data_IF_799902587246
#
_entry.id   IF_799902587246
#
_cell.length_a   1.000
_cell.length_b   1.000
_cell.length_c   1.000
_cell.angle_alpha   90.00
_cell.angle_beta   90.00
_cell.angle_gamma   90.00
#
_symmetry.space_group_name_H-M   'P 1'
#
loop_
_entity.id
_entity.type
_entity.pdbx_description
1 polymer ?
#
# COMPACT_ATOMS: atom_id res chain seq x y z
N UNK A 1 -26.91 11.99 10.77
CA UNK A 1 -25.71 12.27 12.05
C UNK A 1 -25.76 11.02 12.51
N UNK A 2 -24.90 9.65 11.78
CA UNK A 2 -25.00 8.48 12.91
C UNK A 2 -23.50 8.28 13.55
N UNK A 3 -23.37 7.41 14.54
CA UNK A 3 -22.43 7.32 15.60
C UNK A 3 -21.95 6.19 14.67
N UNK A 4 -20.40 6.00 14.87
CA UNK A 4 -19.25 5.54 14.77
C UNK A 4 -18.33 4.84 15.44
N UNK A 5 -18.01 3.16 15.88
CA UNK A 5 -17.54 2.96 16.78
C UNK A 5 -15.85 3.42 15.91
N UNK A 6 -14.61 4.11 16.56
CA UNK A 6 -13.49 4.13 15.52
C UNK A 6 -12.64 4.17 16.44
N UNK A 7 -11.18 3.82 15.87
CA UNK A 7 -9.59 3.75 16.62
C UNK A 7 -9.05 5.25 16.44
N UNK A 8 -9.04 6.04 17.42
CA UNK A 8 -9.12 7.23 17.00
C UNK A 8 -7.40 7.59 17.57
N UNK A 9 -6.58 8.27 16.81
CA UNK A 9 -5.30 8.56 17.14
C UNK A 9 -5.05 9.83 17.29
N UNK A 10 -5.41 10.12 18.84
CA UNK A 10 -5.36 11.63 18.91
C UNK A 10 -3.99 12.25 19.12
N UNK A 11 -3.05 11.83 19.17
CA UNK A 11 -1.44 12.28 19.38
C UNK A 11 -0.56 11.03 19.02
N UNK A 12 0.64 11.29 18.30
CA UNK A 12 1.63 10.71 17.65
C UNK A 12 2.25 10.27 19.10
N UNK A 13 2.59 9.27 18.56
CA UNK A 13 3.16 7.72 19.80
C UNK A 13 2.42 7.41 20.80
N UNK A 14 1.02 7.75 20.27
CA UNK A 14 0.05 7.38 21.53
C UNK A 14 -0.76 6.38 20.99
N UNK A 15 -1.19 5.37 22.09
CA UNK A 15 -2.21 4.11 21.55
C UNK A 15 -3.19 4.58 20.97
N UNK A 16 -3.65 4.08 19.90
CA UNK A 16 -5.27 4.64 19.89
C UNK A 16 -5.93 3.76 20.54
N UNK A 17 -7.21 5.37 20.44
CA UNK A 17 -8.19 5.00 21.54
C UNK A 17 -9.58 4.71 20.91
N UNK A 18 -9.91 3.97 21.21
CA UNK A 18 -11.91 2.70 20.91
C UNK A 18 -12.95 4.27 21.24
N UNK A 19 -13.25 5.29 20.47
CA UNK A 19 -13.94 5.82 20.64
C UNK A 19 -15.46 5.62 19.60
N UNK A 20 -16.47 6.56 20.20
CA UNK A 20 -17.51 7.15 19.35
C UNK A 20 -17.44 8.13 18.67
N UNK A 21 -17.33 8.16 17.62
CA UNK A 21 -17.04 9.34 16.53
C UNK A 21 -18.62 9.94 16.08
N UNK A 22 -19.09 10.92 15.79
CA UNK A 22 -19.94 11.73 15.09
C UNK A 22 -19.83 11.12 13.45
N UNK A 23 -20.70 10.86 12.61
CA UNK A 23 -20.32 10.72 11.22
C UNK A 23 -21.44 11.92 10.68
N UNK A 24 -20.93 12.97 9.94
CA UNK A 24 -21.49 13.75 9.65
C UNK A 24 -22.34 13.48 8.15
N UNK A 25 -23.64 13.89 7.75
CA UNK A 25 -24.75 13.65 6.97
C UNK A 25 -23.64 14.06 5.18
N UNK A 26 -23.94 13.35 4.19
CA UNK A 26 -22.77 12.87 2.89
C UNK A 26 -23.40 14.69 2.41
N UNK A 27 -22.39 14.62 1.74
CA UNK A 27 -22.67 16.31 0.61
C UNK A 27 -22.65 15.07 -0.54
N UNK A 28 -22.65 16.43 -1.46
CA UNK A 28 -22.58 16.36 -2.69
C UNK A 28 -21.70 14.96 -3.41
N UNK A 29 -21.67 14.02 -4.33
CA UNK A 29 -20.46 13.07 -4.53
C UNK A 29 -19.95 12.39 -3.92
N UNK A 30 -20.37 12.47 -2.08
CA UNK A 30 -19.94 11.67 -1.30
C UNK A 30 -20.28 10.12 -0.68
N UNK A 31 -20.54 8.98 -0.57
CA UNK A 31 -20.35 7.79 -0.25
C UNK A 31 -20.24 7.35 0.64
N UNK A 32 -21.02 6.86 1.85
CA UNK A 32 -20.84 6.16 3.64
C UNK A 32 -20.38 4.98 2.97
N UNK A 33 -19.57 4.49 3.41
CA UNK A 33 -19.34 3.36 3.48
C UNK A 33 -18.85 2.78 5.02
N UNK A 34 -19.77 1.19 5.24
CA UNK A 34 -19.54 0.11 6.09
C UNK A 34 -18.78 -0.44 5.75
N UNK A 35 -17.65 -0.30 6.71
CA UNK A 35 -16.51 -1.59 6.91
C UNK A 35 -16.26 -2.76 6.80
N UNK A 36 -16.02 -3.92 6.51
CA UNK A 36 -16.23 -4.57 6.87
C UNK A 36 -14.71 -5.43 7.93
N UNK A 37 -13.65 -5.23 6.98
CA UNK A 37 -12.63 -5.54 7.68
C UNK A 37 -11.64 -4.48 7.06
N UNK A 38 -10.67 -4.71 7.40
CA UNK A 38 -9.24 -3.60 6.68
C UNK A 38 -8.05 -4.16 7.58
N UNK A 39 -6.92 -4.02 6.40
CA UNK A 39 -5.49 -4.55 7.21
C UNK A 39 -4.84 -3.40 7.89
N UNK A 40 -3.93 -3.86 8.65
CA UNK A 40 -2.87 -2.65 9.66
C UNK A 40 -1.31 -3.05 8.60
N UNK A 41 -1.05 -1.64 8.26
CA UNK A 41 -0.20 -0.99 7.31
C UNK A 41 1.09 -0.35 7.70
N UNK A 42 2.44 -0.77 7.75
CA UNK A 42 3.23 0.23 8.47
C UNK A 42 3.16 1.43 7.83
N UNK A 43 2.37 1.93 7.11
CA UNK A 43 2.21 3.45 6.79
C UNK A 43 1.25 4.12 7.71
N UNK A 44 0.23 3.38 8.05
CA UNK A 44 -0.33 3.59 9.60
C UNK A 44 0.34 3.95 10.64
N UNK A 45 1.56 2.89 10.70
CA UNK A 45 2.43 3.36 12.10
C UNK A 45 3.73 4.63 11.94
N UNK A 46 4.10 4.41 10.71
CA UNK A 46 4.61 5.68 10.22
C UNK A 46 4.19 6.96 10.52
N UNK A 47 2.88 6.80 10.30
CA UNK A 47 1.90 8.10 10.58
C UNK A 47 1.71 8.39 12.09
N UNK A 48 0.98 7.23 12.63
CA UNK A 48 1.18 7.08 13.68
C UNK A 48 2.35 7.37 14.95
N UNK A 49 3.84 7.22 14.51
CA UNK A 49 5.36 7.71 15.14
C UNK A 49 5.16 9.03 14.92
N UNK A 50 4.67 10.06 14.37
CA UNK A 50 4.56 11.31 13.81
C UNK A 50 6.41 11.56 13.33
N UNK A 51 6.33 10.83 12.06
CA UNK A 51 7.48 11.26 11.47
C UNK A 51 6.79 11.34 9.79
N UNK A 52 5.80 11.49 9.84
CA UNK A 52 5.04 11.75 8.33
C UNK A 52 4.67 13.16 8.91
N UNK A 53 5.19 13.81 7.66
CA UNK A 53 5.03 15.03 7.46
C UNK A 53 3.63 16.05 7.20
N UNK A 54 2.90 14.79 6.67
CA UNK A 54 1.37 14.76 6.61
C UNK A 54 0.34 15.09 7.70
N UNK A 55 0.81 13.47 8.61
CA UNK A 55 0.46 13.41 9.83
C UNK A 55 -0.66 14.57 10.05
N UNK A 56 -1.55 14.07 10.76
CA UNK A 56 -2.51 15.27 11.48
C UNK A 56 -3.04 14.34 12.27
N UNK A 57 -3.75 15.48 13.32
CA UNK A 57 -3.87 15.00 14.82
C UNK A 57 -4.99 15.84 15.20
N UNK A 58 -6.22 15.52 15.44
CA UNK A 58 -6.81 13.73 15.93
C UNK A 58 -6.76 12.86 15.03
N UNK A 59 -6.82 11.98 14.55
CA UNK A 59 -7.26 11.52 12.95
C UNK A 59 -7.65 10.22 13.36
N UNK A 60 -8.56 9.58 12.59
CA UNK A 60 -8.77 7.91 12.00
C UNK A 60 -7.86 7.58 11.01
N UNK A 61 -7.01 6.72 11.39
CA UNK A 61 -5.83 5.75 10.93
C UNK A 61 -6.56 4.84 10.03
N UNK A 62 -6.15 3.92 8.90
CA UNK A 62 -6.33 2.80 8.28
C UNK A 62 -6.64 3.08 6.91
N UNK A 63 -6.28 2.23 5.91
CA UNK A 63 -6.32 3.01 4.65
C UNK A 63 -6.07 1.30 3.36
N UNK A 64 -6.56 0.12 3.86
CA UNK A 64 -6.21 -1.32 3.54
C UNK A 64 -7.56 -1.76 3.80
N UNK A 65 -9.14 -1.00 3.44
CA UNK A 65 -10.18 -1.19 3.61
C UNK A 65 -11.10 -2.17 2.39
N UNK A 66 -11.87 -3.04 2.75
CA UNK A 66 -12.94 -3.51 2.38
C UNK A 66 -14.26 -3.27 2.73
N UNK A 67 -15.51 -2.71 2.52
CA UNK A 67 -16.57 -2.49 2.93
C UNK A 67 -17.76 -2.46 1.74
N UNK A 68 -18.76 -1.89 2.24
CA UNK A 68 -20.39 -2.06 1.60
C UNK A 68 -20.72 -0.36 1.51
N UNK A 69 -21.31 0.52 0.32
CA UNK A 69 -22.26 1.19 0.29
C UNK A 69 -23.54 1.30 1.10
N UNK A 70 -23.60 1.91 2.07
CA UNK A 70 -24.49 1.73 3.10
C UNK A 70 -25.25 3.48 2.61
N UNK A 71 -24.78 4.14 2.00
CA UNK A 71 -25.39 5.19 1.71
C UNK A 71 -24.69 6.23 0.50
N UNK A 72 -25.40 6.94 -0.42
CA UNK A 72 -24.99 7.59 -1.69
C UNK A 72 -25.69 8.81 -2.11
N UNK A 73 -24.51 10.12 -1.73
CA UNK A 73 -25.03 11.61 -1.38
C UNK A 73 -25.28 12.11 -3.13
N UNK A 74 -25.96 13.11 -3.50
CA UNK A 74 -26.20 13.65 -4.52
C UNK A 74 -25.28 13.33 -5.26
N UNK A 75 -25.57 13.46 -6.82
CA UNK A 75 -24.61 13.24 -7.69
C UNK A 75 -23.58 12.39 -7.69
N UNK A 76 -23.75 11.25 -6.93
CA UNK A 76 -23.31 10.05 -6.73
C UNK A 76 -23.90 8.89 -8.23
N UNK A 77 -23.07 8.69 -9.23
CA UNK A 77 -23.46 7.59 -10.25
C UNK A 77 -23.71 6.21 -10.54
N UNK A 78 -21.80 6.23 -10.37
CA UNK A 78 -21.15 4.99 -10.71
C UNK A 78 -21.29 3.74 -9.13
N UNK A 79 -21.85 4.50 -8.23
CA UNK A 79 -22.21 3.43 -6.53
C UNK A 79 -23.77 3.63 -6.93
N UNK A 80 -24.26 2.60 -5.68
CA UNK A 80 -25.53 1.97 -5.21
C UNK A 80 -25.21 1.43 -3.86
N UNK A 81 -26.25 1.57 -2.96
CA UNK A 81 -26.08 1.33 -1.47
C UNK A 81 -26.43 -0.40 -2.11
N UNK A 82 -25.55 -1.02 -1.31
CA UNK A 82 -25.00 -2.47 -1.38
C UNK A 82 -23.80 -2.72 -1.94
N UNK A 83 -23.26 -1.96 -2.91
CA UNK A 83 -22.00 -2.34 -3.85
C UNK A 83 -21.09 -2.59 -2.93
N UNK A 84 -20.28 -3.64 -3.04
CA UNK A 84 -19.05 -3.51 -2.65
C UNK A 84 -17.82 -3.06 -2.98
N UNK A 85 -17.14 -2.48 -1.96
CA UNK A 85 -15.84 -1.06 -2.85
C UNK A 85 -14.82 -2.05 -1.90
N UNK A 86 -13.51 -1.59 -2.47
CA UNK A 86 -11.98 -0.75 -1.77
C UNK A 86 -11.93 0.51 -1.72
N UNK A 87 -11.63 0.94 -0.80
CA UNK A 87 -11.58 2.75 -0.32
C UNK A 87 -10.22 2.86 -1.09
N UNK A 88 -9.86 3.87 -1.93
CA UNK A 88 -8.79 4.11 -2.51
C UNK A 88 -7.97 5.40 -1.61
N UNK A 89 -6.86 5.76 -1.32
CA UNK A 89 -5.81 6.66 -0.76
C UNK A 89 -5.39 7.51 -2.33
N UNK A 90 -5.58 7.02 -3.32
CA UNK A 90 -5.16 7.44 -5.16
C UNK A 90 -6.10 7.51 -5.58
N UNK A 91 -7.15 8.49 -5.78
CA UNK A 91 -8.59 8.92 -6.27
C UNK A 91 -8.51 8.64 -8.15
N UNK A 92 -8.93 8.45 -8.63
CA UNK A 92 -9.24 8.51 -9.80
C UNK A 92 -10.28 9.25 -10.15
N UNK A 93 -10.23 10.40 -10.66
CA UNK A 93 -11.31 11.45 -11.49
C UNK A 93 -11.33 11.07 -12.63
N UNK A 94 -11.28 10.91 -13.80
CA UNK A 94 -10.87 10.68 -14.90
C UNK A 94 -10.73 11.83 -16.21
N UNK A 95 -10.42 12.75 -15.61
CA UNK A 95 -10.35 14.35 -16.08
C UNK A 95 -9.24 15.08 -15.90
N UNK A 96 -8.53 14.99 -15.04
CA UNK A 96 -7.05 15.51 -14.83
C UNK A 96 -6.09 15.06 -15.79
N UNK A 97 -5.06 15.66 -15.82
CA UNK A 97 -3.97 15.88 -16.77
C UNK A 97 -2.98 14.54 -16.59
N UNK A 98 -3.36 13.96 -15.20
CA UNK A 98 -2.81 12.61 -14.74
C UNK A 98 -3.84 11.63 -15.41
N UNK A 99 -4.70 11.28 -14.73
CA UNK A 99 -5.64 10.53 -15.56
C UNK A 99 -5.50 10.35 -16.79
N UNK A 100 -5.76 11.68 -17.53
CA UNK A 100 -6.02 11.10 -19.05
C UNK A 100 -4.67 11.16 -19.74
N UNK A 101 -3.40 11.14 -18.59
CA UNK A 101 -2.42 10.38 -19.16
C UNK A 101 -1.99 8.71 -18.90
N UNK A 102 -3.33 8.41 -18.16
CA UNK A 102 -3.05 7.22 -18.13
C UNK A 102 -2.48 6.67 -16.35
N UNK A 103 -2.21 8.09 -15.79
CA UNK A 103 -1.15 7.64 -14.15
C UNK A 103 -2.54 8.39 -13.41
N UNK A 104 -3.64 7.54 -12.84
CA UNK A 104 -4.30 8.05 -12.44
C UNK A 104 -4.09 7.83 -11.16
N UNK A 105 -3.34 6.13 -10.70
CA UNK A 105 -2.41 7.07 -9.32
C UNK A 105 -1.96 7.91 -9.23
N UNK A 106 -2.22 8.89 -9.57
CA UNK A 106 -1.18 10.08 -9.51
C UNK A 106 -2.09 11.08 -9.66
N UNK A 107 -3.93 11.21 -9.78
CA UNK A 107 -5.12 12.06 -9.84
C UNK A 107 -4.52 13.20 -8.64
N UNK A 108 -5.18 14.47 -8.86
CA UNK A 108 -4.74 15.17 -8.26
C UNK A 108 -6.21 16.41 -7.53
N UNK A 109 -7.50 15.16 -8.00
CA UNK A 109 -8.50 15.90 -7.49
C UNK A 109 -9.34 16.01 -6.10
N UNK A 110 -8.10 15.33 -5.24
CA UNK A 110 -8.43 15.36 -3.79
C UNK A 110 -7.06 15.76 -3.20
N UNK A 111 -6.42 15.59 -3.65
CA UNK A 111 -4.56 16.13 -3.25
C UNK A 111 -4.13 17.56 -2.62
N UNK A 112 -5.49 18.63 -2.53
CA UNK A 112 -5.19 19.54 -1.90
C UNK A 112 -5.79 19.52 -0.64
N UNK A 113 -6.99 18.73 -0.46
CA UNK A 113 -7.15 18.81 1.45
C UNK A 113 -7.38 17.37 1.93
N UNK A 114 -6.43 16.22 0.89
CA UNK A 114 -6.36 15.16 1.48
C UNK A 114 -5.20 14.42 2.43
N UNK A 115 -3.99 15.36 2.52
CA UNK A 115 -3.11 15.72 3.14
C UNK A 115 -3.06 16.41 4.48
N UNK A 116 -4.17 17.24 4.25
CA UNK A 116 -4.43 17.59 5.47
C UNK A 116 -5.62 17.18 6.24
N UNK A 117 -5.96 16.29 6.19
CA UNK A 117 -7.41 15.32 6.74
C UNK A 117 -8.19 15.66 6.14
N UNK A 118 -8.86 16.17 5.29
CA UNK A 118 -10.02 17.06 4.75
C UNK A 118 -10.58 16.24 3.82
N UNK A 119 -11.97 16.18 3.47
CA UNK A 119 -12.81 16.01 2.83
C UNK A 119 -12.47 17.35 1.06
N UNK A 120 -12.75 17.23 -0.20
CA UNK A 120 -12.55 17.88 -1.10
C UNK A 120 -13.26 19.87 -0.60
N UNK A 121 -14.47 19.53 0.09
CA UNK A 121 -14.97 20.66 0.61
C UNK A 121 -14.09 21.43 1.93
N UNK A 122 -13.00 21.05 2.63
CA UNK A 122 -12.58 21.32 3.29
C UNK A 122 -12.98 21.50 4.66
N UNK A 123 -13.77 19.91 4.70
CA UNK A 123 -14.30 19.83 6.10
C UNK A 123 -14.07 18.60 6.46
N UNK A 124 -14.28 17.86 7.95
CA UNK A 124 -13.82 16.42 8.03
C UNK A 124 -15.67 16.29 7.90
N UNK A 125 -15.37 14.78 7.81
CA UNK A 125 -17.15 14.35 8.16
C UNK A 125 -17.05 13.68 9.99
N UNK A 126 -15.84 13.62 9.95
CA UNK A 126 -15.88 13.22 11.56
C UNK A 126 -15.81 14.04 12.41
N UNK A 127 -16.28 13.59 13.53
CA UNK A 127 -16.39 14.47 14.72
C UNK A 127 -15.89 13.46 16.56
N UNK A 128 -15.80 14.56 17.34
CA UNK A 128 -15.70 13.37 18.61
C UNK A 128 -15.69 15.04 19.48
N UNK A 129 -16.45 14.72 20.67
CA UNK A 129 -17.16 15.67 21.55
C UNK A 129 -17.05 16.95 20.52
N UNK A 130 -18.35 16.98 19.74
CA UNK A 130 -17.80 18.26 18.90
C UNK A 130 -16.93 18.90 18.30
N UNK A 131 -15.61 18.59 18.83
CA UNK A 131 -14.44 19.08 17.66
C UNK A 131 -13.73 17.86 16.62
N UNK A 132 -13.16 18.46 15.27
CA UNK A 132 -13.01 17.80 14.37
C UNK A 132 -12.13 16.43 14.64
N UNK A 133 -12.65 15.37 13.78
CA UNK A 133 -11.20 14.55 14.17
C UNK A 133 -11.10 14.11 12.31
N UNK A 134 -9.79 14.31 12.02
CA UNK A 134 -9.10 14.16 10.72
C UNK A 134 -9.31 13.10 9.98
N UNK A 135 -9.88 13.16 8.41
CA UNK A 135 -9.36 11.87 7.72
C UNK A 135 -8.23 10.89 7.62
N UNK A 136 -7.77 9.78 7.41
CA UNK A 136 -6.45 9.35 7.14
C UNK A 136 -5.94 8.99 5.48
N UNK A 137 -5.66 9.43 4.52
CA UNK A 137 -5.62 9.49 3.11
C UNK A 137 -6.49 9.13 2.45
N UNK A 138 -7.74 10.32 3.07
CA UNK A 138 -8.85 10.28 2.33
C UNK A 138 -9.92 8.85 3.03
N UNK A 139 -9.67 7.81 3.25
CA UNK A 139 -10.15 6.35 3.79
C UNK A 139 -10.18 6.51 5.03
N UNK A 140 -9.78 6.27 6.28
CA UNK A 140 -9.72 6.08 7.51
C UNK A 140 -10.81 5.02 7.99
N UNK A 141 -9.81 3.92 7.47
CA UNK A 141 -10.93 2.20 7.38
C UNK A 141 -11.00 1.77 9.15
N UNK A 142 -10.23 2.50 10.06
CA UNK A 142 -10.25 1.88 11.06
C UNK A 142 -11.26 2.25 12.01
N UNK A 143 -12.57 2.48 11.44
CA UNK A 143 -13.54 2.85 11.83
C UNK A 143 -14.49 2.10 11.41
N UNK A 144 -15.96 1.85 11.92
CA UNK A 144 -17.13 1.26 11.51
C UNK A 144 -17.87 1.49 9.85
N UNK A 145 -18.00 2.77 10.24
CA UNK A 145 -18.12 3.90 8.82
C UNK A 145 -17.12 4.88 8.76
N UNK A 146 -16.68 5.08 7.02
CA UNK A 146 -16.21 6.01 6.69
C UNK A 146 -16.96 6.62 5.68
N UNK A 147 -16.53 8.24 5.18
CA UNK A 147 -17.15 8.91 4.23
C UNK A 147 -16.05 9.38 3.45
N UNK A 148 -16.39 8.29 1.96
CA UNK A 148 -15.04 9.05 0.88
C UNK A 148 -15.91 9.69 -0.75
N UNK A 149 -15.37 10.57 -1.50
CA UNK A 149 -15.71 10.91 -2.59
C UNK A 149 -15.88 9.46 -3.31
N UNK A 150 -17.22 9.50 -4.22
CA UNK A 150 -17.25 8.80 -4.97
C UNK A 150 -15.83 8.44 -5.97
N UNK A 151 -15.39 9.12 -6.60
CA UNK A 151 -13.90 9.09 -6.98
C UNK A 151 -12.79 8.35 -6.61
N UNK A 152 -12.66 7.94 -5.39
CA UNK A 152 -11.92 7.17 -4.29
C UNK A 152 -12.57 6.20 -3.91
N UNK A 153 -13.15 5.65 -4.66
CA UNK A 153 -14.01 4.08 -4.43
C UNK A 153 -13.89 3.43 -5.21
N UNK A 154 -13.31 2.19 -5.15
CA UNK A 154 -13.31 0.96 -6.54
C UNK A 154 -14.39 0.00 -6.24
N UNK A 155 -15.50 -0.27 -7.28
CA UNK A 155 -16.07 -0.99 -6.76
C UNK A 155 -15.92 -2.51 -7.72
N UNK A 156 -16.29 -3.32 -6.80
CA UNK A 156 -16.07 -4.67 -6.73
C UNK A 156 -16.96 -6.10 -6.83
N UNK A 157 -16.57 -7.18 -7.56
CA UNK A 157 -17.82 -7.99 -7.27
C UNK A 157 -18.32 -8.20 -5.43
N UNK A 158 -19.50 -8.43 -5.96
CA UNK A 158 -20.46 -8.96 -4.26
C UNK A 158 -19.68 -10.01 -4.05
N UNK A 159 -19.72 -11.06 -4.22
CA UNK A 159 -18.75 -12.20 -3.81
C UNK A 159 -17.37 -12.19 -3.32
N UNK A 160 -16.84 -11.32 -3.38
CA UNK A 160 -15.55 -11.21 -3.47
C UNK A 160 -15.35 -11.03 -1.56
N UNK A 161 -14.81 -11.94 -1.08
CA UNK A 161 -14.67 -12.07 0.31
C UNK A 161 -13.67 -10.78 0.68
N UNK A 162 -14.63 -9.71 1.54
CA UNK A 162 -14.10 -8.26 1.73
C UNK A 162 -13.13 -8.49 2.73
N UNK A 163 -12.81 -8.83 3.71
CA UNK A 163 -11.76 -9.83 5.00
C UNK A 163 -10.47 -9.69 4.35
N UNK A 164 -10.39 -10.66 2.98
CA UNK A 164 -8.90 -10.79 2.49
C UNK A 164 -8.73 -9.94 1.26
N UNK A 165 -10.13 -9.09 0.48
CA UNK A 165 -9.52 -8.41 -0.86
C UNK A 165 -9.57 -6.40 -0.01
N UNK A 166 -9.68 -6.59 1.17
CA UNK A 166 -9.42 -5.55 1.81
C UNK A 166 -7.77 -4.62 1.50
N UNK A 167 -6.84 -5.70 1.45
CA UNK A 167 -5.35 -5.70 1.35
C UNK A 167 -4.98 -5.19 -0.18
N UNK A 168 -6.13 -5.57 -0.95
CA UNK A 168 -5.68 -4.81 -2.44
C UNK A 168 -5.50 -3.68 -2.41
N UNK A 169 -6.46 -2.73 -1.55
CA UNK A 169 -5.98 -1.37 -0.93
C UNK A 169 -5.18 -0.42 -1.10
N UNK A 170 -3.94 -1.41 -0.57
CA UNK A 170 -2.55 -1.05 -0.64
C UNK A 170 -1.41 -1.88 -1.08
N UNK A 171 -0.85 -2.25 0.07
CA UNK A 171 0.59 -3.27 -0.13
C UNK A 171 0.84 -4.10 -1.29
N UNK A 172 -0.72 -4.82 -1.19
CA UNK A 172 -0.87 -6.22 -2.41
C UNK A 172 -0.28 -5.85 -3.52
N UNK A 173 -1.31 -4.83 -4.19
CA UNK A 173 -1.48 -3.84 -5.51
C UNK A 173 -0.20 -3.28 -5.44
N UNK A 174 0.42 -2.49 -5.00
CA UNK A 174 1.90 -1.91 -4.74
C UNK A 174 2.80 -2.75 -5.22
N UNK A 175 2.79 -3.44 -4.76
CA UNK A 175 3.88 -4.32 -4.93
C UNK A 175 3.86 -5.21 -6.25
N UNK A 176 2.78 -6.04 -6.34
CA UNK A 176 2.08 -6.29 -7.83
C UNK A 176 3.20 -5.20 -9.30
N UNK A 177 1.82 -4.27 -8.83
CA UNK A 177 1.85 -3.47 -10.08
C UNK A 177 3.41 -2.47 -9.99
N UNK A 178 4.21 -2.11 -9.32
CA UNK A 178 5.37 -2.16 -9.54
C UNK A 178 6.29 -2.73 -10.61
N UNK A 179 6.31 -4.38 -10.29
CA UNK A 179 6.55 -5.27 -11.19
C UNK A 179 5.96 -4.90 -12.63
N UNK A 180 4.27 -5.22 -12.61
CA UNK A 180 3.58 -5.49 -14.06
C UNK A 180 3.33 -4.34 -14.55
N UNK A 181 3.59 -2.93 -13.75
CA UNK A 181 2.86 -1.67 -14.46
C UNK A 181 3.65 -1.02 -14.48
N UNK A 182 4.53 -0.64 -13.50
CA UNK A 182 5.80 0.57 -13.34
C UNK A 182 7.17 0.29 -13.74
N UNK A 183 7.67 -1.29 -13.91
CA UNK A 183 9.00 -1.46 -14.69
C UNK A 183 8.71 -2.61 -15.73
N UNK A 184 7.20 -2.96 -15.89
CA UNK A 184 6.92 -4.03 -16.98
C UNK A 184 8.10 -5.18 -17.26
N UNK A 185 8.20 -5.70 -16.19
CA UNK A 185 9.25 -7.25 -16.11
C UNK A 185 8.86 -7.71 -17.24
N UNK A 186 10.03 -8.29 -18.16
CA UNK A 186 10.15 -9.16 -18.71
C UNK A 186 10.13 -10.78 -18.99
N UNK A 187 9.85 -11.62 -19.66
CA UNK A 187 9.16 -12.26 -19.57
C UNK A 187 10.98 -12.91 -19.53
N UNK A 188 11.64 -14.02 -18.16
CA UNK A 188 12.96 -14.55 -18.54
C UNK A 188 13.85 -13.81 -17.42
N UNK A 189 13.42 -12.39 -17.60
CA UNK A 189 14.09 -11.07 -16.63
C UNK A 189 14.49 -11.47 -15.10
N UNK A 190 15.69 -11.17 -14.77
CA UNK A 190 16.40 -11.20 -13.35
C UNK A 190 15.91 -10.47 -12.09
N UNK A 191 15.35 -10.92 -11.51
CA UNK A 191 14.63 -9.52 -10.43
C UNK A 191 15.35 -9.59 -9.30
N UNK A 192 15.20 -8.59 -8.62
CA UNK A 192 16.02 -8.90 -6.63
C UNK A 192 15.17 -7.78 -6.21
N UNK A 193 14.88 -8.24 -5.44
CA UNK A 193 13.85 -7.55 -4.00
C UNK A 193 14.33 -7.66 -2.81
N UNK A 194 14.11 -6.29 -2.12
CA UNK A 194 14.95 -5.90 -1.37
C UNK A 194 13.52 -5.62 -0.09
N UNK A 195 13.68 -6.39 0.86
CA UNK A 195 12.74 -6.68 1.86
C UNK A 195 11.20 -7.24 1.99
N UNK A 196 11.09 -8.29 2.56
CA UNK A 196 10.01 -9.35 2.52
C UNK A 196 9.02 -8.98 3.39
N UNK A 197 8.44 -7.52 3.34
CA UNK A 197 7.42 -7.34 4.05
C UNK A 197 5.75 -7.45 3.22
N UNK A 198 4.95 -7.03 3.61
CA UNK A 198 3.71 -7.65 2.74
C UNK A 198 3.95 -6.74 1.13
N UNK A 199 4.78 -5.66 0.87
CA UNK A 199 5.40 -5.12 -0.38
C UNK A 199 5.65 -5.92 -1.09
N UNK A 200 7.44 -6.45 -0.62
CA UNK A 200 7.98 -7.71 -0.97
C UNK A 200 7.59 -8.26 -1.73
N UNK A 201 6.88 -9.62 -0.73
CA UNK A 201 5.99 -10.50 -1.23
C UNK A 201 4.98 -10.17 -2.26
N UNK A 202 4.32 -9.36 -2.46
CA UNK A 202 3.68 -9.13 -3.27
C UNK A 202 4.25 -9.02 -4.85
N UNK A 203 5.62 -8.50 -4.36
CA UNK A 203 6.29 -8.38 -5.73
C UNK A 203 6.70 -9.47 -6.01
N UNK A 204 7.17 -10.43 -5.34
CA UNK A 204 7.46 -11.86 -5.69
C UNK A 204 6.57 -12.50 -6.34
N UNK A 205 4.76 -12.19 -5.92
CA UNK A 205 4.00 -12.73 -6.61
C UNK A 205 3.78 -11.88 -8.29
N UNK A 206 4.44 -10.84 -8.35
CA UNK A 206 4.38 -9.80 -9.66
C UNK A 206 4.80 -10.69 -10.43
N UNK A 207 6.55 -10.70 -9.71
CA UNK A 207 7.87 -11.20 -10.67
C UNK A 207 7.55 -12.70 -11.09
N UNK A 208 6.58 -13.12 -10.58
CA UNK A 208 6.01 -14.97 -10.84
C UNK A 208 5.34 -14.58 -11.55
N UNK A 209 4.15 -14.04 -11.98
CA UNK A 209 2.75 -13.65 -13.07
C UNK A 209 3.85 -13.13 -14.00
N UNK A 210 4.78 -12.30 -14.32
CA UNK A 210 5.77 -11.81 -15.03
C UNK A 210 6.61 -12.83 -15.80
N UNK A 211 6.29 -14.38 -15.10
CA UNK A 211 7.25 -14.90 -15.70
C UNK A 211 9.09 -14.96 -15.62
N UNK A 212 9.32 -14.27 -14.49
CA UNK A 212 10.93 -14.29 -13.98
C UNK A 212 11.77 -15.29 -14.26
N UNK A 213 12.62 -15.40 -14.74
CA UNK A 213 13.30 -16.65 -14.49
C UNK A 213 13.99 -16.74 -13.28
N UNK A 214 14.77 -15.85 -12.79
CA UNK A 214 15.28 -15.55 -11.26
C UNK A 214 14.73 -14.47 -10.47
N UNK A 215 14.25 -15.05 -9.62
CA UNK A 215 13.85 -13.65 -7.99
C UNK A 215 14.65 -14.26 -6.88
N UNK A 216 15.41 -12.92 -6.69
CA UNK A 216 16.86 -12.96 -5.65
C UNK A 216 15.58 -11.91 -4.45
N UNK A 217 15.19 -12.41 -3.56
CA UNK A 217 14.61 -12.02 -2.28
C UNK A 217 16.18 -11.89 -1.23
N UNK A 218 15.82 -10.60 -0.74
CA UNK A 218 17.21 -10.17 0.07
C UNK A 218 16.27 -9.38 1.38
N UNK A 219 16.25 -10.35 2.60
CA UNK A 219 16.21 -9.75 3.67
C UNK A 219 17.11 -10.37 4.97
N UNK A 220 16.85 -9.25 6.40
CA UNK A 220 17.78 -9.53 7.19
C UNK A 220 17.09 -10.54 8.43
N UNK A 221 15.80 -11.00 7.82
CA UNK A 221 14.90 -11.96 8.52
C UNK A 221 14.94 -13.08 8.23
N UNK A 222 15.45 -14.22 7.93
CA UNK A 222 15.98 -15.65 7.18
C UNK A 222 14.17 -16.52 7.41
N UNK A 223 13.39 -16.14 8.36
CA UNK A 223 12.08 -16.45 8.73
C UNK A 223 11.32 -16.08 7.76
N UNK A 224 11.54 -15.64 6.92
CA UNK A 224 10.55 -14.60 6.11
C UNK A 224 10.81 -15.65 4.56
N UNK A 225 11.97 -16.51 4.36
CA UNK A 225 12.45 -17.28 3.03
C UNK A 225 11.49 -18.07 2.81
N UNK A 226 10.67 -19.11 3.71
CA UNK A 226 9.95 -20.31 3.65
C UNK A 226 8.73 -19.58 2.77
N UNK A 227 8.08 -18.56 3.43
CA UNK A 227 7.16 -17.96 2.67
C UNK A 227 7.46 -17.51 1.21
N UNK A 228 8.29 -16.67 0.65
CA UNK A 228 9.24 -16.07 -0.40
C UNK A 228 9.26 -17.43 -1.33
N UNK A 229 9.63 -18.36 -1.15
CA UNK A 229 9.95 -19.59 -1.44
C UNK A 229 8.50 -20.27 -2.37
N UNK A 230 7.76 -20.44 -1.25
CA UNK A 230 6.50 -20.64 -1.68
C UNK A 230 5.50 -19.85 -2.68
N UNK A 231 5.67 -18.80 -2.61
CA UNK A 231 5.59 -17.05 -3.63
C UNK A 231 6.03 -17.41 -4.83
N UNK A 232 7.25 -17.69 -4.67
CA UNK A 232 7.79 -17.80 -6.32
C UNK A 232 9.41 -18.02 -6.60
N UNK A 233 10.24 -17.27 -4.98
CA UNK A 233 11.47 -16.63 -5.12
C UNK A 233 12.16 -18.08 -5.40
N UNK A 234 13.84 -17.87 -6.22
CA UNK A 234 14.51 -18.40 -6.07
C UNK A 234 15.66 -18.71 -5.60
N UNK A 235 16.05 -17.41 -5.12
CA UNK A 235 17.07 -17.21 -4.41
C UNK A 235 16.98 -16.07 -3.34
N UNK A 236 17.75 -16.87 -1.84
CA UNK A 236 17.58 -16.05 -0.23
C UNK A 236 19.16 -15.18 -0.01
N UNK A 237 18.75 -14.28 0.36
CA UNK A 237 20.22 -13.68 0.83
C UNK A 237 20.13 -12.71 2.29
N UNK A 238 20.52 -13.57 2.95
CA UNK A 238 20.60 -12.24 4.16
C UNK A 238 21.99 -11.88 4.38
N UNK A 239 21.72 -10.27 4.16
CA UNK A 239 22.77 -9.63 4.33
C UNK A 239 23.89 -9.31 5.10
N UNK A 240 23.03 -10.05 6.49
CA UNK A 240 24.03 -10.06 7.91
C UNK A 240 24.91 -11.09 7.35
N UNK A 241 24.68 -12.15 6.57
CA UNK A 241 25.84 -13.37 6.59
C UNK A 241 26.97 -12.84 5.61
N UNK A 242 27.12 -11.92 5.10
CA UNK A 242 28.26 -11.44 3.93
C UNK A 242 28.97 -9.99 4.46
N UNK A 243 30.52 -10.27 4.68
CA UNK A 243 31.20 -9.36 4.99
C UNK A 243 31.74 -8.59 4.21
N UNK A 244 30.95 -7.59 3.05
CA UNK A 244 30.95 -7.38 1.45
C UNK A 244 29.08 -6.59 1.14
N UNK A 245 29.54 -5.75 0.58
CA UNK A 245 28.18 -4.77 0.39
C UNK A 245 27.29 -5.79 -0.90
N UNK A 246 26.02 -5.90 -0.37
CA UNK A 246 24.91 -6.40 -0.66
C UNK A 246 25.09 -6.52 -2.32
N UNK A 247 25.25 -5.25 -2.99
CA UNK A 247 24.49 -5.28 -4.34
C UNK A 247 26.20 -6.15 -4.76
N UNK A 248 27.43 -5.93 -4.26
CA UNK A 248 28.18 -7.02 -4.74
C UNK A 248 28.41 -8.32 -4.59
N UNK A 249 27.30 -8.90 -3.93
CA UNK A 249 27.07 -10.18 -3.72
C UNK A 249 26.02 -11.01 -4.53
N UNK A 250 24.99 -9.67 -5.21
CA UNK A 250 23.83 -9.51 -5.92
C UNK A 250 24.59 -9.87 -7.78
N UNK A 251 25.36 -8.63 -7.85
CA UNK A 251 26.05 -8.51 -9.36
C UNK A 251 26.71 -9.86 -9.26
N UNK A 252 27.62 -10.66 -8.24
CA UNK A 252 28.18 -12.36 -8.49
C UNK A 252 27.40 -13.24 -8.35
N UNK A 253 26.26 -13.32 -7.90
CA UNK A 253 25.37 -14.02 -8.68
C UNK A 253 24.58 -14.58 -9.74
N UNK A 254 24.31 -13.40 -10.31
CA UNK A 254 23.77 -13.39 -11.11
C UNK A 254 24.32 -13.03 -12.71
N UNK A 255 25.77 -12.85 -12.16
CA UNK A 255 26.75 -12.66 -13.40
C UNK A 255 26.52 -11.59 -14.42
N UNK A 256 26.57 -10.48 -13.38
CA UNK A 256 26.82 -8.93 -13.65
C UNK A 256 25.68 -7.65 -13.33
N UNK A 257 24.52 -8.54 -12.43
CA UNK A 257 23.51 -7.66 -11.88
C UNK A 257 22.21 -8.19 -12.51
N UNK A 258 20.83 -7.98 -11.82
CA UNK A 258 19.67 -8.01 -12.43
C UNK A 258 19.38 -7.08 -13.22
N UNK A 259 18.28 -7.46 -14.31
CA UNK A 259 17.31 -6.51 -14.86
C UNK A 259 16.61 -5.61 -14.87
N UNK A 260 15.64 -6.12 -13.05
CA UNK A 260 14.86 -5.53 -12.47
C UNK A 260 15.43 -5.47 -10.91
N UNK A 261 15.55 -4.59 -10.30
CA UNK A 261 15.28 -4.39 -8.76
C UNK A 261 14.28 -3.61 -8.10
N UNK A 262 13.42 -4.18 -6.91
CA UNK A 262 12.68 -3.02 -6.24
C UNK A 262 12.81 -3.22 -4.76
N UNK A 263 13.12 -1.97 -4.27
CA UNK A 263 13.49 -1.51 -2.74
C UNK A 263 12.09 -1.35 -2.02
N UNK A 264 11.59 -1.94 -1.16
CA UNK A 264 10.38 -2.28 -0.65
C UNK A 264 10.50 -1.94 1.42
N UNK A 265 11.49 -1.37 1.70
CA UNK A 265 11.53 -1.02 3.20
C UNK A 265 12.09 0.03 3.34
N UNK A 266 12.19 1.11 2.38
CA UNK A 266 11.77 2.39 2.54
C UNK A 266 13.30 3.05 3.08
N UNK A 267 14.33 2.35 3.05
CA UNK A 267 15.84 2.85 3.43
C UNK A 267 16.45 3.34 2.20
N UNK A 268 17.18 4.20 2.15
CA UNK A 268 18.15 5.12 1.41
C UNK A 268 19.67 4.57 1.33
N UNK A 269 20.10 3.16 1.90
CA UNK A 269 21.08 2.78 1.56
C UNK A 269 20.38 1.43 0.39
N UNK A 270 19.66 0.90 1.10
CA UNK A 270 19.15 -0.29 0.26
C UNK A 270 18.84 0.77 -0.98
N UNK A 271 18.02 1.23 -1.09
CA UNK A 271 17.28 2.31 -2.49
C UNK A 271 18.83 2.40 -3.21
N UNK A 272 20.04 2.76 -2.59
CA UNK A 272 20.81 2.93 -3.52
C UNK A 272 21.83 1.51 -3.40
N UNK A 273 22.29 0.62 -2.96
CA UNK A 273 22.31 -0.87 -3.42
C UNK A 273 21.61 -1.66 -4.13
N UNK A 274 20.30 -1.52 -4.17
CA UNK A 274 18.97 -1.93 -5.17
C UNK A 274 19.94 -1.23 -6.41
N UNK A 275 19.97 -0.04 -6.85
CA UNK A 275 19.80 0.59 -7.89
C UNK A 275 21.76 0.03 -8.62
N UNK A 276 22.63 -0.19 -7.48
CA UNK A 276 24.02 -0.84 -7.83
C UNK A 276 24.20 -1.99 -8.27
N UNK A 277 23.18 -3.07 -7.82
CA UNK A 277 22.84 -4.39 -8.19
C UNK A 277 22.19 -4.84 -9.66
N UNK A 278 21.51 -3.84 -10.13
CA UNK A 278 21.29 -3.87 -11.61
C UNK A 278 22.68 -4.08 -12.07
N UNK A 279 22.43 -4.44 -13.34
CA UNK A 279 23.52 -5.02 -14.77
C UNK A 279 23.60 -3.34 -15.38
N UNK A 280 24.51 -2.91 -15.72
CA UNK A 280 25.03 -1.80 -16.84
C UNK A 280 23.84 -1.74 -17.98
N UNK A 281 23.61 -1.00 -18.70
CA UNK A 281 23.17 -0.42 -19.91
C UNK A 281 21.26 -0.36 -19.87
N UNK A 282 20.76 -1.74 -19.18
CA UNK A 282 19.23 -0.70 -18.98
C UNK A 282 18.60 -1.99 -17.96
N UNK A 283 19.51 -1.99 -16.53
CA UNK A 283 19.04 -2.29 -15.58
C UNK A 283 18.40 -1.36 -14.85
N UNK A 284 16.96 -1.38 -14.45
CA UNK A 284 16.21 -0.84 -13.99
C UNK A 284 15.76 -1.05 -12.25
N UNK A 285 15.97 -0.08 -11.07
CA UNK A 285 15.39 0.37 -10.06
C UNK A 285 14.55 0.79 -9.68
N UNK A 286 13.42 0.07 -9.14
CA UNK A 286 12.11 0.33 -8.87
C UNK A 286 12.45 0.82 -6.90
N UNK A 287 12.14 2.27 -6.43
CA UNK A 287 11.85 2.83 -5.39
C UNK A 287 10.65 2.85 -5.09
N UNK A 288 10.08 1.69 -4.06
CA UNK A 288 8.66 1.35 -3.24
C UNK A 288 8.34 1.77 -2.00
N UNK A 289 9.55 1.83 -1.26
CA UNK A 289 9.54 1.71 -0.01
C UNK A 289 9.67 3.55 0.24
N UNK A 290 8.80 4.02 1.40
CA UNK A 290 8.83 5.15 1.62
C UNK A 290 10.00 5.64 2.71
N UNK A 291 11.07 6.27 2.48
CA UNK A 291 11.82 6.82 3.46
C UNK A 291 11.46 7.69 4.59
N UNK A 292 12.02 8.26 5.98
CA UNK A 292 11.80 9.18 6.30
C UNK A 292 12.03 10.58 5.61
N UNK A 293 11.03 11.69 6.74
CA UNK A 293 11.17 13.35 5.77
C UNK A 293 12.39 13.73 6.28
N UNK A 294 13.07 14.73 4.79
CA UNK A 294 14.04 14.90 4.96
C UNK A 294 15.50 13.74 3.97
N UNK A 295 15.21 12.91 4.27
CA UNK A 295 16.18 11.61 3.86
C UNK A 295 16.37 12.11 2.59
N UNK A 296 17.34 11.90 1.65
CA UNK A 296 18.04 11.87 0.41
C UNK A 296 18.29 10.50 -0.04
N UNK A 297 18.26 10.56 -1.66
CA UNK A 297 19.01 8.71 -1.89
C UNK A 297 20.21 9.76 -2.81
N UNK A 298 21.44 9.12 -2.62
CA UNK A 298 22.56 9.54 -3.52
C UNK A 298 23.36 8.34 -4.14
N UNK A 299 23.64 8.29 -5.06
CA UNK A 299 24.33 7.32 -5.90
C UNK A 299 25.37 8.02 -7.17
N UNK A 300 26.70 7.67 -7.25
CA UNK A 300 28.19 8.31 -8.15
C UNK A 300 27.30 8.22 -9.60
N UNK A 301 27.34 9.48 -10.11
CA UNK A 301 26.55 9.71 -11.40
C UNK A 301 27.02 8.87 -12.43
N UNK A 302 27.87 8.16 -12.65
CA UNK A 302 28.74 7.19 -13.41
C UNK A 302 27.44 6.28 -13.20
N UNK A 303 27.12 5.30 -12.33
CA UNK A 303 26.29 4.54 -12.21
C UNK A 303 24.67 5.03 -13.10
N UNK A 304 24.46 5.93 -13.54
CA UNK A 304 23.07 6.44 -14.33
C UNK A 304 24.01 6.96 -16.14
N UNK A 305 24.85 6.67 -16.50
CA UNK A 305 25.59 6.93 -17.16
C UNK A 305 25.62 6.16 -18.26
N UNK A 306 25.88 4.91 -17.08
CA UNK A 306 26.22 3.49 -17.73
C UNK A 306 25.05 3.07 -18.14
N UNK A 307 23.50 3.22 -18.32
CA UNK A 307 22.59 3.22 -18.68
C UNK A 307 21.82 2.62 -17.39
N UNK A 308 21.78 2.47 -16.06
CA UNK A 308 21.28 2.17 -14.94
C UNK A 308 19.74 3.26 -15.04
N UNK A 309 18.78 2.83 -14.96
CA UNK A 309 17.57 3.51 -14.27
C UNK A 309 17.18 3.72 -12.66
N UNK A 310 16.68 4.36 -12.64
CA UNK A 310 15.59 5.07 -11.33
C UNK A 310 14.81 5.39 -10.84
N UNK A 311 13.57 4.64 -10.97
CA UNK A 311 12.56 4.74 -11.32
C UNK A 311 11.59 4.85 -9.55
N UNK A 312 10.80 5.75 -9.31
CA UNK A 312 9.72 5.52 -8.21
C UNK A 312 8.72 4.93 -8.87
N UNK A 313 7.57 4.16 -7.63
CA UNK A 313 6.04 3.68 -7.75
C UNK A 313 5.49 4.13 -6.81
N UNK A 314 4.46 4.52 -7.92
CA UNK A 314 2.68 4.97 -6.45
C UNK A 314 2.03 4.26 -6.56
N UNK A 315 1.50 3.23 -5.62
CA UNK A 315 0.32 2.92 -6.15
C UNK A 315 0.50 1.18 -7.00
N UNK A 316 1.53 0.95 -7.26
CA UNK A 316 2.54 -0.19 -8.54
C UNK A 316 1.90 0.51 -9.71
N UNK A 317 1.46 2.11 -9.66
CA UNK A 317 1.12 2.66 -11.44
C UNK A 317 -0.61 2.00 -11.35
N UNK A 318 -0.78 1.31 -10.59
CA UNK A 318 -1.90 0.90 -11.06
C UNK A 318 -3.48 1.82 -11.10
N UNK A 319 -4.34 2.00 -11.78
CA UNK A 319 -5.46 2.38 -12.21
C UNK A 319 -6.36 2.10 -10.97
N UNK A 320 -6.40 2.73 -9.81
CA UNK A 320 -7.37 2.06 -8.66
C UNK A 320 -8.77 1.97 -8.95
N UNK A 321 -9.73 2.43 -9.87
CA UNK A 321 -11.00 2.48 -9.88
C UNK A 321 -11.07 1.72 -11.62
N UNK A 322 -10.38 1.89 -12.11
CA UNK A 322 -10.47 0.60 -13.46
C UNK A 322 -9.53 -0.39 -13.51
N UNK A 323 -8.86 -0.51 -12.81
CA UNK A 323 -8.29 -2.00 -12.86
C UNK A 323 -7.92 -2.72 -11.72
N UNK A 324 -8.28 -2.37 -10.42
CA UNK A 324 -8.15 -3.21 -9.26
C UNK A 324 -9.36 -4.08 -8.68
N UNK A 325 -10.79 -3.84 -10.02
CA UNK A 325 -11.69 -5.18 -9.82
C UNK A 325 -11.09 -6.14 -10.59
N UNK A 326 -9.82 -6.59 -11.68
CA UNK A 326 -9.30 -7.05 -11.97
C UNK A 326 -9.00 -8.25 -11.20
N UNK A 327 -7.73 -7.39 -10.41
CA UNK A 327 -6.73 -7.95 -9.02
C UNK A 327 -7.99 -8.31 -8.14
N UNK A 328 -8.90 -8.23 -7.98
CA UNK A 328 -9.90 -9.21 -7.12
C UNK A 328 -10.39 -10.22 -7.41
N UNK A 329 -10.26 -10.03 -8.99
CA UNK A 329 -10.75 -11.67 -9.83
C UNK A 329 -9.69 -12.29 -10.15
N UNK A 330 -8.34 -12.11 -9.91
CA UNK A 330 -7.46 -13.04 -9.60
C UNK A 330 -6.61 -13.52 -8.36
N UNK A 331 -7.27 -12.73 -7.59
CA UNK A 331 -7.21 -13.35 -5.75
C UNK A 331 -8.32 -14.16 -5.61
N UNK A 332 -9.50 -14.13 -6.73
CA UNK A 332 -10.61 -15.14 -6.07
C UNK A 332 -10.50 -16.63 -6.92
N UNK A 333 -9.86 -16.58 -8.33
CA UNK A 333 -9.02 -17.13 -8.97
C UNK A 333 -7.74 -18.34 -7.96
N UNK A 334 -6.98 -17.42 -7.43
CA UNK A 334 -6.17 -17.75 -6.55
C UNK A 334 -4.95 -17.46 -7.49
N UNK A 335 -4.56 -16.81 -8.13
CA UNK A 335 -3.41 -16.24 -8.79
C UNK A 335 -2.61 -15.25 -7.77
N UNK A 336 -3.45 -14.42 -7.24
CA UNK A 336 -3.35 -13.68 -6.00
C UNK A 336 -3.44 -14.49 -4.44
N UNK A 337 -2.63 -14.91 -3.63
CA UNK A 337 -2.85 -16.21 -2.67
C UNK A 337 -3.00 -14.99 -1.53
N UNK A 338 -4.29 -14.30 -1.45
CA UNK A 338 -4.25 -13.00 -0.25
C UNK A 338 -4.24 -13.73 1.80
N UNK A 339 -4.51 -15.01 1.41
CA UNK A 339 -4.78 -15.84 2.60
C UNK A 339 -3.22 -16.10 3.27
N UNK A 340 -2.05 -15.99 2.27
CA UNK A 340 -0.76 -16.23 2.92
C UNK A 340 -0.33 -14.86 3.61
N UNK A 341 -0.92 -13.37 2.56
CA UNK A 341 -0.63 -12.51 3.66
C UNK A 341 -1.27 -12.00 4.87
N UNK A 342 -2.08 -12.92 5.27
CA UNK A 342 -3.27 -13.14 6.53
C UNK A 342 -2.42 -13.70 7.80
N UNK A 343 -1.57 -13.26 8.51
CA UNK A 343 -1.29 -14.18 9.52
C UNK A 343 -2.13 -13.97 10.96
N UNK A 344 -2.63 -12.95 11.19
CA UNK A 344 -3.34 -12.47 12.54
C UNK A 344 -4.79 -11.95 11.86
N UNK A 345 -6.54 -12.15 12.75
CA UNK A 345 -7.60 -11.93 12.17
C UNK A 345 -7.96 -11.48 13.72
N UNK A 346 -8.24 -10.09 13.68
CA UNK A 346 -8.49 -9.65 15.19
C UNK A 346 -9.95 -9.02 15.02
N UNK A 347 -10.50 -8.34 16.93
CA UNK A 347 -11.35 -7.31 16.93
C UNK A 347 -10.54 -6.13 16.75
N UNK A 348 -11.64 -4.29 16.57
CA UNK A 348 -11.57 -3.22 16.72
C UNK A 348 -10.47 -3.23 17.79
N UNK A 349 -11.12 -3.74 18.77
CA UNK A 349 -10.40 -3.71 20.49
C UNK A 349 -9.13 -3.95 20.29
N UNK A 350 -8.78 -4.85 19.59
CA UNK A 350 -6.98 -5.55 19.64
C UNK A 350 -6.48 -4.57 19.12
N UNK A 351 -6.84 -3.72 18.08
CA UNK A 351 -6.36 -2.60 17.09
C UNK A 351 -4.68 -2.77 17.69
N UNK A 352 -4.42 -2.03 18.78
CA UNK A 352 -2.91 -1.53 19.68
C UNK A 352 -2.30 -2.81 19.41
N UNK A 353 -2.42 -4.38 19.89
CA UNK A 353 -2.01 -5.52 19.78
C UNK A 353 -1.17 -5.56 17.99
N UNK A 354 -2.29 -5.53 17.40
CA UNK A 354 -2.04 -5.64 15.68
C UNK A 354 -0.81 -4.87 15.07
N UNK A 355 -0.74 -3.40 16.15
CA UNK A 355 0.66 -2.56 16.10
C UNK A 355 1.73 -3.32 16.45
N UNK A 356 2.10 -3.60 17.57
CA UNK A 356 2.95 -4.36 18.56
C UNK A 356 3.43 -5.34 17.52
N UNK A 357 2.38 -6.51 17.15
CA UNK A 357 2.52 -7.58 16.17
C UNK A 357 3.65 -7.43 14.81
N UNK A 358 3.19 -6.51 13.87
CA UNK A 358 3.91 -5.42 13.39
C UNK A 358 5.10 -5.03 13.39
N UNK A 359 5.49 -4.28 14.38
CA UNK A 359 6.86 -3.96 14.97
C UNK A 359 7.43 -4.67 15.52
N UNK A 360 6.82 -6.00 15.89
CA UNK A 360 7.59 -7.26 16.33
C UNK A 360 8.24 -8.12 15.11
N UNK A 361 7.79 -7.94 13.83
CA UNK A 361 7.78 -8.36 12.46
C UNK A 361 7.22 -9.99 12.64
N UNK A 362 5.86 -9.90 14.00
CA UNK A 362 5.45 -11.45 13.82
C UNK A 362 4.40 -11.64 13.17
N UNK A 363 3.55 -10.04 12.61
CA UNK A 363 2.77 -10.24 11.57
C UNK A 363 3.12 -9.93 9.87
N UNK A 364 3.03 -10.39 8.81
CA UNK A 364 2.82 -10.02 7.16
C UNK A 364 1.42 -9.05 7.49
N UNK A 365 0.42 -9.37 7.34
CA UNK A 365 -0.72 -8.46 7.77
C UNK A 365 -1.46 -9.07 8.67
N UNK A 366 -2.25 -7.75 9.99
CA UNK A 366 -2.83 -8.29 10.38
C UNK A 366 -4.38 -7.91 9.94
N UNK A 367 -5.37 -8.20 9.91
CA UNK A 367 -7.05 -7.68 9.39
C UNK A 367 -7.70 -7.70 10.69
N UNK A 368 -8.00 -6.67 10.91
CA UNK A 368 -9.68 -5.90 11.75
C UNK A 368 -10.79 -6.32 11.30
N UNK A 369 -11.65 -6.84 11.77
CA UNK A 369 -13.03 -7.19 11.31
C UNK A 369 -13.86 -6.43 12.41
N UNK A 370 -15.23 -6.30 12.08
CA UNK A 370 -15.81 -5.11 12.88
C UNK A 370 -17.58 -5.98 12.88
#
# INVERSE_FOLDING_TARGET
>A
MIKSRAAVAFAPNQPLEIVEVDVAPLQKGEVLVRIVATGVCHTDAYTLSGQDSEGVFPCILGHEGGGIVEAVGEGVTSLQVGDHVIPLYTAECGKCKFCLSGKTNLCQAVRATQGKGLMPDGTSRFSYKGEPVYHYMGCSTFSEYTVLPEISLAKIPKDAPLEKVCLLGCGVTTGIGAVLNTAKVEEGATVAIFGLGGIGLAAIIGAKMAKASRIVAVDINPAKFDIARELGATDFINPKEHDRPIQDVIVELTDGGVDYSFECVGNVQLMRAALECCHKGWGESVIIGVAGAGQEISTRPFQLVTGRVWRGSAFGGVRGRSELPSYVEKAQQGEIPLDTFITHTMGLEDINEAFELMHEGKSIRTVIHY
#
